data_IF_517446750314
#
_entry.id   IF_517446750314
#
_cell.length_a   1.000
_cell.length_b   1.000
_cell.length_c   1.000
_cell.angle_alpha   90.00
_cell.angle_beta   90.00
_cell.angle_gamma   90.00
#
_symmetry.space_group_name_H-M   'P 1'
#
loop_
_entity.id
_entity.type
_entity.pdbx_description
1 polymer ?
#
# COMPACT_ATOMS: atom_id res chain seq x y z
N UNK A 1 54.02 41.32 52.60
CA UNK A 1 54.02 40.83 53.68
C UNK A 1 52.67 40.08 54.49
N UNK A 2 52.61 39.67 54.91
CA UNK A 2 51.59 38.52 55.22
C UNK A 2 50.36 39.66 55.32
N UNK A 3 50.09 40.76 55.71
CA UNK A 3 49.24 41.93 55.63
C UNK A 3 48.75 42.01 54.27
N UNK A 4 49.43 42.53 53.26
CA UNK A 4 48.65 42.40 52.18
C UNK A 4 48.22 40.95 51.59
N UNK A 5 48.68 39.93 52.11
CA UNK A 5 47.52 39.00 51.53
C UNK A 5 46.40 38.84 52.41
N UNK A 6 46.37 39.31 53.58
CA UNK A 6 45.27 38.87 54.60
C UNK A 6 44.14 40.34 53.98
N UNK A 7 44.58 41.30 53.43
CA UNK A 7 44.04 42.53 52.95
C UNK A 7 43.33 41.60 51.42
N UNK A 8 43.87 41.00 50.75
CA UNK A 8 43.67 40.79 49.38
C UNK A 8 42.47 39.70 49.82
N UNK A 9 42.70 38.73 50.66
CA UNK A 9 41.64 38.00 50.69
C UNK A 9 40.62 38.60 51.30
N UNK A 10 40.75 39.56 52.40
CA UNK A 10 38.94 39.95 52.70
C UNK A 10 38.40 41.02 51.85
N UNK A 11 39.24 41.58 50.79
CA UNK A 11 38.53 42.61 49.31
C UNK A 11 37.93 41.57 48.68
N UNK A 12 38.76 40.28 48.49
CA UNK A 12 37.90 39.63 47.15
C UNK A 12 36.52 38.52 48.28
N UNK A 13 36.52 38.69 49.34
CA UNK A 13 35.47 38.22 49.96
C UNK A 13 34.28 38.78 50.02
N UNK A 14 34.69 40.63 50.35
CA UNK A 14 33.61 41.41 50.39
C UNK A 14 32.96 41.26 49.01
N UNK A 15 34.17 41.62 47.63
CA UNK A 15 33.16 41.35 46.53
C UNK A 15 32.62 40.10 45.80
N UNK A 16 32.95 39.29 46.49
CA UNK A 16 32.25 37.63 46.01
C UNK A 16 31.06 37.45 47.17
N UNK A 17 31.30 38.09 48.16
CA UNK A 17 30.27 37.77 49.10
C UNK A 17 28.84 39.17 49.34
N UNK A 18 29.15 39.95 48.66
CA UNK A 18 27.89 40.63 47.67
C UNK A 18 27.32 39.92 47.36
N UNK A 19 26.16 39.42 48.07
CA UNK A 19 24.98 38.26 47.43
C UNK A 19 24.32 39.19 46.09
N UNK A 20 24.51 38.53 44.74
CA UNK A 20 23.60 38.99 43.59
C UNK A 20 22.68 39.76 44.43
N UNK A 21 22.15 40.91 44.45
CA UNK A 21 21.18 41.90 44.24
C UNK A 21 20.55 41.98 43.28
N UNK A 22 20.23 40.84 42.39
CA UNK A 22 19.23 40.55 41.03
C UNK A 22 17.98 41.26 41.97
N UNK A 23 17.67 41.86 40.99
CA UNK A 23 16.19 42.10 40.94
C UNK A 23 15.37 41.44 41.84
N UNK A 24 14.87 42.08 43.14
CA UNK A 24 14.08 41.20 44.48
C UNK A 24 12.44 41.10 43.26
N UNK A 25 12.29 42.21 42.21
CA UNK A 25 11.05 41.68 41.51
C UNK A 25 11.15 40.25 40.61
N UNK A 26 12.09 39.93 40.49
CA UNK A 26 12.42 38.59 39.16
C UNK A 26 12.12 37.50 40.23
N UNK A 27 11.60 37.49 41.72
CA UNK A 27 11.70 36.41 42.63
C UNK A 27 10.17 36.17 42.68
N UNK A 28 9.74 35.30 41.76
CA UNK A 28 8.01 35.44 41.68
C UNK A 28 7.63 33.95 42.60
N UNK A 29 6.51 33.87 43.64
CA UNK A 29 6.01 32.96 43.92
C UNK A 29 5.48 31.57 43.10
N UNK A 30 6.17 30.25 43.36
CA UNK A 30 6.08 28.63 42.25
C UNK A 30 4.26 29.02 42.37
N UNK A 31 3.32 29.37 41.65
CA UNK A 31 1.87 29.08 41.56
C UNK A 31 1.78 27.73 41.48
N UNK A 32 1.50 27.64 42.10
CA UNK A 32 1.05 25.78 41.81
C UNK A 32 0.11 25.50 40.63
N UNK A 33 0.71 25.53 39.66
CA UNK A 33 -0.29 25.22 38.40
C UNK A 33 -1.58 24.44 38.47
N UNK A 34 -2.32 24.70 38.35
CA UNK A 34 -3.37 23.33 38.91
C UNK A 34 -3.48 22.90 36.94
N UNK A 35 -3.09 22.00 37.69
CA UNK A 35 -3.19 20.65 35.98
C UNK A 35 -4.56 20.81 35.82
N UNK A 36 -4.75 21.69 34.39
CA UNK A 36 -6.00 21.36 33.49
C UNK A 36 -6.20 19.50 33.90
N UNK A 37 -7.30 19.47 34.25
CA UNK A 37 -7.89 18.21 34.49
C UNK A 37 -7.85 17.29 32.90
N UNK A 38 -6.76 16.55 33.24
CA UNK A 38 -6.71 15.58 31.62
C UNK A 38 -7.17 15.23 31.19
N UNK A 39 -7.76 15.37 29.55
CA UNK A 39 -9.24 14.62 29.13
C UNK A 39 -9.02 12.98 28.70
N UNK A 40 -9.12 12.42 29.81
CA UNK A 40 -8.89 11.14 30.10
C UNK A 40 -10.36 10.55 29.28
N UNK A 41 -9.24 9.59 27.52
CA UNK A 41 -10.64 9.15 27.42
C UNK A 41 -11.68 7.91 27.71
N UNK A 42 -11.91 7.96 28.40
CA UNK A 42 -12.30 6.75 29.62
C UNK A 42 -13.79 6.21 28.19
N UNK A 43 -13.62 5.73 26.91
CA UNK A 43 -13.67 5.15 26.12
C UNK A 43 -13.18 3.84 25.69
N UNK A 44 -14.23 2.96 25.90
CA UNK A 44 -13.51 1.30 25.35
C UNK A 44 -13.69 1.33 24.00
N UNK A 45 -12.46 1.30 23.01
CA UNK A 45 -12.52 0.78 21.40
C UNK A 45 -12.75 -0.65 21.22
N UNK A 46 -14.01 -0.34 20.83
CA UNK A 46 -14.86 -1.62 20.74
C UNK A 46 -14.11 -2.56 19.48
N UNK A 47 -13.39 -3.25 19.66
CA UNK A 47 -12.40 -3.99 18.74
C UNK A 47 -13.20 -4.62 18.24
N UNK A 48 -13.73 -4.53 16.66
CA UNK A 48 -14.73 -5.32 15.88
C UNK A 48 -14.01 -6.74 15.92
N UNK A 49 -15.12 -7.76 16.05
CA UNK A 49 -14.77 -9.33 15.60
C UNK A 49 -13.89 -9.65 14.20
N UNK A 50 -13.38 -10.75 14.46
CA UNK A 50 -12.48 -10.73 13.17
C UNK A 50 -13.68 -10.90 12.14
N UNK A 51 -14.73 -11.13 12.06
CA UNK A 51 -15.76 -11.45 10.90
C UNK A 51 -15.84 -9.48 10.46
N UNK A 52 -15.83 -8.80 11.14
CA UNK A 52 -16.53 -7.29 11.14
C UNK A 52 -15.00 -6.94 10.86
N UNK A 53 -13.73 -7.10 11.12
CA UNK A 53 -12.45 -6.47 10.64
C UNK A 53 -12.47 -7.14 9.15
N UNK A 54 -12.42 -8.33 8.86
CA UNK A 54 -12.32 -9.06 7.66
C UNK A 54 -13.30 -8.21 6.42
N UNK A 55 -14.68 -7.59 6.92
CA UNK A 55 -15.33 -7.14 6.30
C UNK A 55 -15.12 -6.05 6.33
N UNK A 56 -14.54 -5.06 6.96
CA UNK A 56 -13.98 -3.47 6.49
C UNK A 56 -12.78 -3.81 5.38
N UNK A 57 -12.10 -4.76 5.69
CA UNK A 57 -10.71 -4.91 4.81
C UNK A 57 -11.17 -5.29 3.67
N UNK A 58 -12.60 -6.18 3.50
CA UNK A 58 -12.38 -6.08 2.13
C UNK A 58 -13.41 -5.10 1.08
N UNK A 59 -14.13 -3.92 2.23
CA UNK A 59 -14.69 -3.05 1.42
C UNK A 59 -13.99 -1.97 1.71
N UNK A 60 -12.62 -1.67 2.19
CA UNK A 60 -11.59 -0.86 1.70
C UNK A 60 -10.67 -1.29 0.55
N UNK A 61 -10.88 -2.66 0.33
CA UNK A 61 -10.13 -3.05 -0.97
C UNK A 61 -10.57 -2.67 -2.02
N UNK A 62 -12.27 -2.77 -2.22
CA UNK A 62 -12.70 -2.50 -3.21
C UNK A 62 -13.10 -0.87 -3.73
N UNK A 63 -12.52 0.07 -2.70
CA UNK A 63 -12.78 1.50 -2.73
C UNK A 63 -11.09 2.17 -3.06
N UNK A 64 -10.27 1.63 -2.84
CA UNK A 64 -8.90 1.59 -3.07
C UNK A 64 -8.39 1.32 -4.30
N UNK A 65 -9.02 0.21 -5.10
CA UNK A 65 -8.49 -0.23 -6.09
C UNK A 65 -9.07 0.33 -7.43
N UNK A 66 -8.01 0.88 -7.89
CA UNK A 66 -8.25 2.51 -9.15
C UNK A 66 -8.79 0.75 -10.03
N UNK A 67 -10.23 1.34 -10.69
CA UNK A 67 -10.84 0.40 -11.25
C UNK A 67 -10.18 -0.56 -12.40
N UNK A 68 -10.50 -2.08 -12.11
CA UNK A 68 -9.50 -3.10 -13.57
C UNK A 68 -10.17 -2.38 -14.37
N UNK A 69 -8.71 -2.17 -15.41
CA UNK A 69 -9.38 -1.85 -16.65
C UNK A 69 -10.31 -2.88 -17.10
N UNK A 70 -11.28 -2.28 -17.87
CA UNK A 70 -11.93 -3.55 -18.48
C UNK A 70 -11.69 -4.09 -19.82
N UNK A 71 -11.06 -5.34 -19.37
CA UNK A 71 -10.26 -5.69 -20.55
C UNK A 71 -12.05 -6.45 -21.28
N UNK A 72 -11.92 -6.05 -22.63
CA UNK A 72 -13.17 -6.32 -23.19
C UNK A 72 -13.08 -7.58 -23.93
N UNK A 73 -14.25 -8.50 -23.55
CA UNK A 73 -13.99 -9.93 -23.50
C UNK A 73 -14.09 -10.24 -25.39
N UNK A 74 -13.02 -11.06 -25.45
CA UNK A 74 -12.94 -11.13 -27.35
C UNK A 74 -14.45 -12.39 -27.23
N UNK A 75 -15.29 -11.78 -27.90
CA UNK A 75 -16.14 -13.19 -28.34
C UNK A 75 -15.65 -13.97 -29.37
N UNK A 76 -15.39 -14.57 -29.62
CA UNK A 76 -15.31 -15.77 -30.71
C UNK A 76 -17.02 -15.65 -31.56
N UNK A 77 -17.03 -15.58 -33.03
CA UNK A 77 -17.88 -15.80 -33.96
C UNK A 77 -18.00 -17.12 -34.07
N UNK A 78 -17.17 -18.08 -34.08
CA UNK A 78 -17.35 -19.19 -34.37
C UNK A 78 -17.06 -20.24 -33.03
N UNK A 79 -17.27 -21.41 -33.07
CA UNK A 79 -17.07 -22.35 -31.75
C UNK A 79 -15.12 -22.72 -32.31
N UNK A 80 -14.57 -23.59 -30.79
CA UNK A 80 -13.69 -23.90 -30.81
C UNK A 80 -13.62 -25.29 -31.37
N UNK A 81 -12.80 -25.26 -32.44
CA UNK A 81 -12.59 -26.41 -33.14
C UNK A 81 -11.85 -27.46 -32.25
N UNK A 82 -12.47 -28.63 -31.86
CA UNK A 82 -11.28 -29.62 -30.57
C UNK A 82 -10.51 -30.13 -31.52
N UNK A 83 -9.29 -30.79 -30.77
CA UNK A 83 -8.17 -31.40 -31.73
C UNK A 83 -8.53 -33.07 -32.16
N UNK A 84 -10.09 -32.69 -31.60
CA UNK A 84 -10.70 -34.86 -32.08
C UNK A 84 -11.71 -34.59 -32.98
N UNK A 85 -12.15 -33.34 -33.25
CA UNK A 85 -13.08 -32.66 -34.09
C UNK A 85 -12.84 -33.50 -35.54
N UNK A 86 -14.26 -33.82 -35.47
CA UNK A 86 -14.09 -34.39 -37.31
C UNK A 86 -14.56 -33.00 -38.12
N UNK A 87 -13.54 -32.36 -39.20
CA UNK A 87 -13.23 -31.04 -40.11
C UNK A 87 -13.52 -31.79 -41.60
N UNK A 88 -14.43 -31.24 -42.21
CA UNK A 88 -14.54 -30.92 -43.82
C UNK A 88 -13.03 -30.17 -44.12
N UNK A 89 -12.32 -30.79 -45.07
CA UNK A 89 -10.86 -29.89 -45.84
C UNK A 89 -11.22 -29.94 -46.96
N UNK A 90 -11.21 -29.35 -47.80
CA UNK A 90 -10.97 -29.23 -49.37
C UNK A 90 -9.49 -28.60 -50.05
N UNK A 91 -8.79 -29.83 -50.83
CA UNK A 91 -7.65 -28.82 -51.05
C UNK A 91 -7.57 -28.23 -52.14
N UNK A 92 -6.96 -26.77 -52.16
CA UNK A 92 -7.21 -25.65 -53.09
C UNK A 92 -6.59 -26.36 -54.30
N UNK A 93 -5.94 -26.86 -54.34
CA UNK A 93 -5.42 -27.76 -56.02
C UNK A 93 -5.89 -28.62 -56.94
N UNK A 94 -6.64 -29.25 -55.76
CA UNK A 94 -7.55 -30.63 -56.84
C UNK A 94 -9.06 -30.54 -56.64
N UNK A 95 -8.80 -29.78 -55.49
CA UNK A 95 -11.06 -29.54 -55.10
C UNK A 95 -11.25 -31.03 -54.22
N UNK A 96 -10.57 -31.72 -54.13
CA UNK A 96 -10.84 -33.25 -53.62
C UNK A 96 -11.29 -32.68 -52.12
N UNK A 97 -12.25 -33.15 -50.86
CA UNK A 97 -12.83 -32.88 -50.12
C UNK A 97 -12.67 -34.09 -49.04
N UNK A 98 -12.13 -34.20 -47.99
CA UNK A 98 -12.18 -34.97 -47.28
C UNK A 98 -12.24 -35.00 -45.30
N UNK A 99 -13.06 -35.78 -44.80
CA UNK A 99 -13.46 -35.66 -43.09
C UNK A 99 -12.47 -36.55 -42.16
N UNK A 100 -11.96 -35.73 -42.03
CA UNK A 100 -10.72 -35.92 -41.03
C UNK A 100 -10.60 -35.39 -39.22
N UNK A 101 -10.26 -35.87 -38.69
CA UNK A 101 -9.74 -35.23 -37.57
C UNK A 101 -9.09 -34.08 -37.41
N UNK A 102 -9.35 -33.14 -36.53
CA UNK A 102 -8.62 -31.96 -37.16
C UNK A 102 -7.25 -32.14 -36.79
N UNK A 103 -6.52 -32.90 -35.40
CA UNK A 103 -5.25 -33.25 -35.68
C UNK A 103 -4.53 -33.68 -36.74
N UNK A 104 -5.77 -34.53 -37.30
CA UNK A 104 -4.72 -34.81 -38.93
C UNK A 104 -4.94 -33.21 -39.66
N UNK A 105 -5.88 -33.18 -39.75
CA UNK A 105 -5.97 -31.35 -40.56
C UNK A 105 -4.49 -30.33 -40.90
N UNK A 106 -4.60 -30.50 -39.22
CA UNK A 106 -3.72 -29.34 -38.68
C UNK A 106 -2.55 -29.13 -39.99
N UNK A 107 -1.50 -30.15 -40.32
CA UNK A 107 -0.49 -29.87 -40.55
C UNK A 107 -0.63 -29.76 -41.86
N UNK A 108 -1.97 -30.09 -42.59
CA UNK A 108 -2.61 -29.79 -43.76
C UNK A 108 -2.60 -28.23 -44.27
N UNK A 109 -3.46 -27.60 -43.28
CA UNK A 109 -3.93 -26.14 -43.23
C UNK A 109 -2.68 -25.74 -42.88
N UNK A 110 -2.08 -25.75 -42.35
CA UNK A 110 -0.82 -24.80 -41.95
C UNK A 110 -0.03 -24.96 -43.23
N UNK A 111 0.44 -25.81 -43.48
CA UNK A 111 0.76 -25.99 -44.99
C UNK A 111 0.28 -25.02 -46.38
N UNK A 112 -1.13 -24.71 -46.06
CA UNK A 112 -2.10 -23.69 -47.14
C UNK A 112 -2.43 -25.01 -48.13
N UNK A 113 -2.09 -25.84 -48.55
CA UNK A 113 -2.49 -26.88 -48.84
C UNK A 113 -3.70 -27.37 -49.13
N UNK A 114 -4.56 -27.25 -47.95
CA UNK A 114 -6.16 -27.43 -48.07
C UNK A 114 -6.52 -26.54 -47.24
N UNK A 115 -7.92 -25.86 -47.42
CA UNK A 115 -9.15 -24.90 -46.69
C UNK A 115 -9.87 -26.21 -45.84
N UNK A 116 -10.08 -25.68 -44.84
CA UNK A 116 -11.54 -25.40 -43.39
C UNK A 116 -12.46 -25.23 -44.36
N UNK A 117 -13.49 -26.05 -44.97
CA UNK A 117 -14.84 -26.19 -45.05
C UNK A 117 -15.95 -26.21 -44.33
N UNK A 118 -16.93 -25.29 -43.32
CA UNK A 118 -17.60 -25.06 -42.74
C UNK A 118 -19.02 -25.33 -43.32
N UNK A 119 -19.96 -26.11 -42.77
CA UNK A 119 -21.10 -26.77 -43.76
C UNK A 119 -22.06 -25.18 -42.88
#
# INVERSE_FOLDING_TARGET
GMIDKVNKDVVSFLFKGELPSGNTEEIQEARNVRRSKETLKTTKEEIPNSDELAAQNRAAGQTQGGRPQVTETIIRDRPKIGRNDRVTIKNVMSGESKTIKYKQAEPLLDKGEWVLIED
#
